data_IF_478452680846
#
_entry.id   IF_478452680846
#
_cell.length_a   1.000
_cell.length_b   1.000
_cell.length_c   1.000
_cell.angle_alpha   90.00
_cell.angle_beta   90.00
_cell.angle_gamma   90.00
#
_symmetry.space_group_name_H-M   'P 1'
#
loop_
_entity.id
_entity.type
_entity.pdbx_description
1 polymer ?
#
# COMPACT_ATOMS: atom_id res chain seq x y z
N UNK A 1 -28.33 5.54 -1.89
CA UNK A 1 -28.84 5.76 -0.76
C UNK A 1 -28.28 4.11 0.60
N UNK A 2 -29.46 3.30 0.26
CA UNK A 2 -28.75 2.21 1.38
C UNK A 2 -27.28 1.43 0.98
N UNK A 3 -26.63 1.29 0.27
CA UNK A 3 -26.30 0.63 -0.08
C UNK A 3 -24.59 1.43 0.46
N UNK A 4 -25.18 3.03 0.52
CA UNK A 4 -23.95 3.47 1.28
C UNK A 4 -23.79 3.31 3.15
N UNK A 5 -25.17 2.86 3.35
CA UNK A 5 -25.58 2.88 4.58
C UNK A 5 -25.38 2.05 5.01
N UNK A 6 -24.97 0.78 4.43
CA UNK A 6 -24.94 -0.76 4.74
C UNK A 6 -23.17 -0.49 5.04
N UNK A 7 -22.37 0.01 4.42
CA UNK A 7 -20.36 0.12 4.38
C UNK A 7 -20.40 0.84 5.84
N UNK A 8 -21.53 1.40 5.73
CA UNK A 8 -20.91 2.32 7.47
C UNK A 8 -21.30 1.73 8.16
N UNK A 9 -21.90 0.73 8.17
CA UNK A 9 -22.14 -0.13 9.63
C UNK A 9 -21.33 -1.18 10.30
N UNK A 10 -20.63 -1.76 9.21
CA UNK A 10 -19.80 -3.27 9.91
C UNK A 10 -18.63 -2.57 9.95
N UNK A 11 -18.03 -1.66 11.18
CA UNK A 11 -17.09 -1.85 11.77
C UNK A 11 -16.81 -3.24 12.11
N UNK A 12 -15.75 -3.98 12.09
CA UNK A 12 -15.71 -5.12 13.27
C UNK A 12 -14.86 -4.87 14.45
N UNK A 13 -15.44 -3.62 14.71
CA UNK A 13 -14.64 -3.68 16.26
C UNK A 13 -15.87 -2.86 16.91
N UNK A 14 -17.21 -3.11 16.35
CA UNK A 14 -18.48 -2.45 16.77
C UNK A 14 -19.05 -3.74 17.99
N UNK A 15 -18.52 -5.11 17.86
CA UNK A 15 -18.94 -5.81 19.12
C UNK A 15 -17.96 -5.47 20.42
N UNK A 16 -16.98 -4.66 20.17
CA UNK A 16 -15.89 -4.24 21.45
C UNK A 16 -16.39 -3.42 22.20
N UNK A 17 -17.63 -4.01 23.17
CA UNK A 17 -18.75 -2.94 23.92
C UNK A 17 -18.04 -1.75 25.01
N UNK A 18 -16.77 -1.59 25.07
CA UNK A 18 -16.63 -0.88 25.89
C UNK A 18 -15.87 0.97 25.33
N UNK A 19 -15.18 0.50 24.07
CA UNK A 19 -15.31 1.67 23.59
C UNK A 19 -16.39 1.94 22.16
N UNK A 20 -16.38 3.38 22.25
CA UNK A 20 -17.22 4.44 21.32
C UNK A 20 -16.27 4.49 20.08
N UNK A 21 -17.21 3.13 19.33
CA UNK A 21 -16.43 2.90 17.90
C UNK A 21 -17.11 3.14 17.00
N UNK A 22 -16.29 4.39 16.42
CA UNK A 22 -16.97 4.54 15.02
C UNK A 22 -17.19 3.48 13.98
N UNK A 23 -18.41 3.20 13.11
CA UNK A 23 -18.79 2.34 12.49
C UNK A 23 -17.90 2.97 11.07
N UNK A 24 -17.49 3.80 10.31
CA UNK A 24 -16.66 3.48 9.46
C UNK A 24 -14.88 3.34 9.92
N UNK A 25 -14.46 2.63 10.92
CA UNK A 25 -13.17 2.23 11.29
C UNK A 25 -13.17 1.13 10.32
N UNK A 26 -12.17 0.79 9.43
CA UNK A 26 -12.12 -0.58 8.46
C UNK A 26 -10.46 -1.53 9.36
N UNK A 27 -9.84 -0.46 9.46
CA UNK A 27 -8.14 -0.89 10.13
C UNK A 27 -7.89 0.11 10.43
N UNK A 28 -7.13 -0.15 11.63
CA UNK A 28 -6.29 0.91 12.15
C UNK A 28 -4.85 0.48 12.98
N UNK A 29 -3.63 1.52 13.33
CA UNK A 29 -2.20 1.22 13.16
C UNK A 29 -1.74 1.29 12.07
N UNK A 30 -1.80 2.58 11.05
CA UNK A 30 -1.70 2.80 10.19
C UNK A 30 -0.82 4.11 10.43
N UNK A 31 -0.03 4.40 9.87
CA UNK A 31 0.75 5.96 10.40
C UNK A 31 -0.28 7.02 9.08
N UNK A 32 0.10 7.42 8.06
CA UNK A 32 -0.10 8.20 6.86
C UNK A 32 0.14 7.35 6.07
N UNK A 33 -1.46 6.82 6.01
CA UNK A 33 -1.64 6.27 4.85
C UNK A 33 -1.98 7.21 3.40
N UNK A 34 -1.17 7.32 1.93
CA UNK A 34 -1.16 8.43 1.36
C UNK A 34 -2.35 7.97 0.32
N UNK A 35 -1.76 6.55 -0.26
CA UNK A 35 -2.75 6.25 -1.98
C UNK A 35 -2.94 4.51 -1.43
N UNK A 36 -4.29 4.64 -1.77
CA UNK A 36 -4.74 2.86 -1.48
C UNK A 36 -5.44 2.63 -3.04
N UNK A 37 -5.24 1.32 -2.92
CA UNK A 37 -5.80 0.25 -4.23
C UNK A 37 -6.44 -0.76 -3.83
N UNK A 38 -7.37 -1.36 -4.39
CA UNK A 38 -7.80 -2.64 -4.65
C UNK A 38 -7.31 -3.37 -5.56
N UNK A 39 -6.90 -4.42 -5.15
CA UNK A 39 -6.29 -5.62 -6.22
C UNK A 39 -7.71 -6.29 -6.72
N UNK A 40 -7.64 -5.90 -7.96
CA UNK A 40 -8.74 -6.69 -8.99
C UNK A 40 -9.36 -7.67 -8.64
N UNK A 41 -8.44 -8.54 -8.69
CA UNK A 41 -8.60 -10.46 -8.59
C UNK A 41 -8.87 -10.79 -7.47
N UNK A 42 -8.13 -10.57 -6.20
CA UNK A 42 -8.50 -10.90 -4.76
C UNK A 42 -8.90 -9.87 -3.76
N UNK A 43 -9.24 -8.90 -4.11
CA UNK A 43 -9.90 -7.56 -3.21
C UNK A 43 -8.84 -7.42 -1.88
N UNK A 44 -7.74 -7.35 -2.22
CA UNK A 44 -6.97 -7.09 -1.40
C UNK A 44 -6.59 -5.41 -1.54
N UNK A 45 -6.47 -4.89 -0.40
CA UNK A 45 -6.36 -3.38 -0.15
C UNK A 45 -4.52 -3.50 -0.01
N UNK A 46 -4.18 -2.61 -1.23
CA UNK A 46 -2.70 -2.09 -0.98
C UNK A 46 -3.12 -0.98 -0.73
N UNK A 47 -2.02 -0.65 0.54
CA UNK A 47 -1.98 0.74 0.67
C UNK A 47 -0.31 1.08 1.42
N UNK A 48 0.03 2.28 0.74
CA UNK A 48 1.18 3.31 0.87
C UNK A 48 1.22 3.94 1.92
N UNK A 49 1.75 3.90 3.05
CA UNK A 49 1.74 4.05 4.23
C UNK A 49 3.11 4.84 4.70
N UNK A 50 2.92 5.96 4.52
CA UNK A 50 4.34 6.97 5.11
C UNK A 50 4.99 7.52 6.61
N UNK A 51 5.67 6.32 6.32
CA UNK A 51 6.78 6.31 8.11
C UNK A 51 7.19 7.84 8.71
N UNK A 52 7.47 7.52 10.18
CA UNK A 52 7.78 8.42 10.69
C UNK A 52 9.25 8.73 10.48
N UNK A 53 10.27 7.91 10.81
CA UNK A 53 11.77 7.96 10.57
C UNK A 53 12.80 7.27 10.16
N UNK A 54 12.35 6.15 10.12
CA UNK A 54 13.70 5.02 9.98
C UNK A 54 12.54 4.05 8.08
N UNK A 55 11.19 4.26 7.97
CA UNK A 55 10.67 3.20 7.03
C UNK A 55 10.07 4.10 6.55
N UNK A 56 9.55 3.45 5.38
CA UNK A 56 8.29 3.69 4.21
C UNK A 56 7.67 2.31 3.77
N UNK A 57 6.21 2.34 3.86
CA UNK A 57 5.68 0.77 3.99
C UNK A 57 4.83 0.72 2.61
N UNK A 58 4.74 -0.43 2.28
CA UNK A 58 3.28 -1.00 1.51
C UNK A 58 2.88 -2.32 2.58
N UNK A 59 1.73 -1.91 2.47
CA UNK A 59 0.69 -2.87 3.59
C UNK A 59 -0.34 -3.79 2.51
N UNK A 60 -0.77 -5.16 2.87
CA UNK A 60 -2.04 -4.93 2.50
C UNK A 60 -3.30 -5.44 3.73
N UNK A 61 -3.78 -4.74 3.60
CA UNK A 61 -4.55 -3.95 4.55
C UNK A 61 -6.25 -4.87 4.65
N UNK A 62 -6.66 -5.79 5.85
CA UNK A 62 -7.90 -6.09 5.98
C UNK A 62 -8.92 -6.05 6.94
N UNK A 63 -10.01 -6.01 6.96
CA UNK A 63 -11.17 -5.82 7.68
C UNK A 63 -10.72 -6.25 9.74
N UNK A 64 -10.75 -5.56 10.45
CA UNK A 64 -10.15 -5.84 12.19
C UNK A 64 -8.46 -5.75 12.03
N UNK A 65 -8.02 -5.21 10.96
CA UNK A 65 -6.57 -5.38 11.90
C UNK A 65 -5.93 -4.43 12.42
N UNK A 66 -4.87 -4.64 13.19
CA UNK A 66 -3.91 -3.68 13.55
C UNK A 66 -2.83 -3.62 13.06
N UNK A 67 -2.27 -2.46 12.09
CA UNK A 67 -0.42 -2.24 11.80
C UNK A 67 0.09 -1.60 12.75
N UNK A 68 -0.26 -1.77 13.53
CA UNK A 68 1.17 -1.81 14.52
C UNK A 68 1.50 -0.07 14.92
N UNK A 69 1.56 1.01 14.17
CA UNK A 69 1.32 2.07 14.45
C UNK A 69 1.00 2.20 15.53
N UNK A 70 1.75 3.55 16.77
CA UNK A 70 3.03 3.42 16.92
C UNK A 70 3.69 3.09 17.83
N UNK A 71 3.58 1.24 17.51
CA UNK A 71 4.86 0.57 18.27
C UNK A 71 5.75 0.31 17.54
N UNK A 72 4.99 -0.24 16.15
CA UNK A 72 5.96 -1.04 15.02
C UNK A 72 6.22 0.76 14.12
N UNK A 73 7.42 0.73 13.39
CA UNK A 73 7.78 1.07 12.21
C UNK A 73 8.23 0.51 11.16
N UNK A 74 7.77 -0.07 10.34
CA UNK A 74 8.03 -1.36 9.56
C UNK A 74 8.49 -2.87 9.98
N UNK A 75 9.02 -2.90 9.83
CA UNK A 75 9.62 -4.37 10.94
C UNK A 75 10.11 -3.98 12.20
N UNK A 76 10.70 -3.05 12.76
CA UNK A 76 11.24 -2.68 14.11
C UNK A 76 10.47 -1.98 14.71
N UNK A 77 10.42 -2.15 15.71
CA UNK A 77 10.21 -1.42 17.54
C UNK A 77 10.45 0.04 17.28
N UNK A 78 9.60 0.57 17.56
CA UNK A 78 9.42 1.88 17.52
C UNK A 78 9.34 2.91 18.83
N UNK A 79 8.51 2.19 19.41
CA UNK A 79 8.39 2.81 20.83
C UNK A 79 7.23 1.27 21.76
N UNK A 80 8.21 1.63 22.76
CA UNK A 80 7.27 0.70 23.74
C UNK A 80 6.33 1.37 24.64
N UNK A 81 6.19 2.89 24.59
CA UNK A 81 5.33 3.48 25.19
C UNK A 81 3.34 3.44 25.27
N UNK A 82 3.26 2.48 24.38
CA UNK A 82 1.85 2.85 23.44
C UNK A 82 1.53 0.83 23.31
N UNK A 83 2.45 0.12 23.55
CA UNK A 83 2.67 -1.16 23.88
C UNK A 83 1.62 -1.55 25.02
N UNK A 84 0.65 -2.29 24.73
CA UNK A 84 -0.21 -2.69 25.94
C UNK A 84 0.90 -4.54 26.31
N UNK A 85 0.37 -4.51 27.46
CA UNK A 85 1.38 -6.18 28.15
C UNK A 85 0.64 -7.18 27.81
N UNK A 86 -0.34 -6.78 27.67
CA UNK A 86 -1.75 -7.91 28.55
C UNK A 86 -2.51 -8.09 27.13
N UNK A 87 -2.50 -7.50 26.29
CA UNK A 87 -3.30 -8.19 25.12
C UNK A 87 -2.54 -8.73 23.98
N UNK A 88 -2.72 -10.20 23.64
CA UNK A 88 -2.48 -11.06 22.60
C UNK A 88 -2.80 -9.86 21.09
N UNK A 89 -2.91 -9.07 21.11
CA UNK A 89 -2.40 -7.92 19.95
C UNK A 89 -1.99 -8.50 18.98
N UNK A 90 -2.15 -9.24 17.80
CA UNK A 90 -1.49 -9.64 16.13
C UNK A 90 -1.63 -7.90 15.74
N UNK A 91 -0.29 -7.68 15.60
CA UNK A 91 -0.16 -6.73 14.82
C UNK A 91 0.45 -6.81 13.77
N UNK A 92 -0.17 -6.57 12.42
CA UNK A 92 0.05 -7.15 10.85
C UNK A 92 1.05 -6.62 10.39
N UNK A 93 2.26 -7.18 9.97
CA UNK A 93 3.58 -6.65 9.67
C UNK A 93 3.27 -5.96 7.94
N UNK A 94 4.03 -5.12 7.42
CA UNK A 94 3.66 -4.59 6.19
C UNK A 94 4.42 -5.90 5.18
N UNK A 95 4.42 -5.71 3.97
CA UNK A 95 4.38 -6.95 2.69
C UNK A 95 6.08 -6.51 2.59
N UNK A 96 6.01 -4.72 2.70
CA UNK A 96 7.86 -4.26 2.41
C UNK A 96 8.25 -3.10 3.19
N UNK A 97 9.11 -3.00 3.83
CA UNK A 97 9.62 -1.39 4.60
C UNK A 97 10.75 -1.22 3.54
N UNK A 98 10.82 0.15 3.35
CA UNK A 98 12.26 0.72 2.48
C UNK A 98 12.31 1.73 4.09
N UNK A 99 13.90 1.23 3.78
CA UNK A 99 14.69 1.71 4.19
C UNK A 99 15.01 3.79 3.99
N UNK A 100 15.23 4.68 4.26
CA UNK A 100 15.15 6.12 3.93
C UNK A 100 16.28 6.09 2.73
N UNK A 101 16.91 5.40 3.23
CA UNK A 101 18.42 5.46 1.29
C UNK A 101 17.59 4.61 -0.01
N UNK A 102 16.37 3.86 0.16
CA UNK A 102 15.61 3.57 -1.03
C UNK A 102 13.86 4.09 -1.06
N UNK A 103 13.64 4.84 -0.03
CA UNK A 103 12.68 5.80 -0.28
C UNK A 103 11.91 6.63 1.00
N UNK A 104 11.95 8.00 0.73
CA UNK A 104 11.52 8.69 1.90
C UNK A 104 9.75 9.05 2.11
N UNK A 105 9.07 8.96 0.78
CA UNK A 105 7.70 9.16 1.07
C UNK A 105 6.88 8.30 -0.26
N UNK A 106 6.31 7.50 0.28
CA UNK A 106 5.84 6.35 -0.18
C UNK A 106 4.51 6.71 -1.07
N UNK A 107 4.27 6.70 -2.16
CA UNK A 107 3.05 7.20 -3.01
C UNK A 107 2.09 6.05 -2.77
N UNK A 108 2.38 4.65 -3.20
CA UNK A 108 1.22 3.72 -3.35
C UNK A 108 1.45 3.69 -4.73
N UNK A 109 0.13 2.92 -4.88
CA UNK A 109 0.25 2.29 -6.78
C UNK A 109 -1.40 1.56 -6.44
N UNK A 110 -0.68 0.75 -7.82
CA UNK A 110 -1.58 -0.36 -8.41
C UNK A 110 -1.11 -2.09 -8.41
N UNK A 111 -1.94 -2.80 -8.47
CA UNK A 111 -1.64 -4.14 -8.85
C UNK A 111 -1.82 -3.98 -10.70
N UNK A 112 -0.47 -4.55 -11.26
CA UNK A 112 -0.70 -4.85 -12.59
C UNK A 112 -1.14 -6.29 -13.15
N UNK A 113 -2.39 -6.32 -13.87
CA UNK A 113 -2.72 -7.67 -14.61
C UNK A 113 -2.24 -7.31 -15.93
N UNK A 114 -1.64 -8.34 -16.63
CA UNK A 114 -1.40 -8.43 -18.13
C UNK A 114 -2.95 -8.66 -18.82
N UNK A 115 -2.98 -7.88 -20.36
CA UNK A 115 -4.37 -8.79 -20.67
C UNK A 115 -3.80 -9.29 -21.57
N UNK A 116 -5.04 -10.69 -22.10
CA UNK A 116 -4.57 -11.60 -22.77
C UNK A 116 -3.65 -11.96 -23.85
N UNK A 117 -3.09 -11.20 -23.75
CA UNK A 117 -2.07 -11.11 -25.12
C UNK A 117 -0.82 -10.21 -24.84
N UNK A 118 -0.05 -10.28 -24.02
CA UNK A 118 1.02 -9.56 -22.89
C UNK A 118 1.48 -10.66 -22.06
N UNK A 119 2.70 -10.65 -21.74
CA UNK A 119 3.62 -11.39 -21.27
C UNK A 119 3.20 -10.89 -19.44
N UNK A 120 2.80 -12.16 -19.43
CA UNK A 120 2.63 -13.01 -17.71
C UNK A 120 3.16 -12.52 -16.90
N UNK A 121 4.37 -12.24 -17.09
CA UNK A 121 5.90 -11.82 -15.84
C UNK A 121 5.26 -10.63 -14.78
N UNK A 122 4.16 -9.91 -15.52
CA UNK A 122 3.99 -8.51 -14.82
C UNK A 122 2.73 -8.98 -13.77
N UNK A 123 2.30 -10.17 -14.35
CA UNK A 123 0.61 -10.51 -13.64
C UNK A 123 0.78 -10.12 -12.06
N UNK A 124 0.14 -10.31 -11.42
CA UNK A 124 0.27 -9.53 -9.89
C UNK A 124 0.76 -8.95 -9.39
N UNK A 125 1.81 -8.13 -10.14
CA UNK A 125 3.18 -7.29 -9.51
C UNK A 125 2.12 -5.89 -9.03
N UNK A 126 2.79 -5.79 -7.91
CA UNK A 126 2.23 -4.25 -7.52
C UNK A 126 3.04 -3.26 -7.57
N UNK A 127 2.77 -2.27 -8.32
CA UNK A 127 3.44 -0.73 -9.03
C UNK A 127 3.37 0.43 -7.78
N UNK A 128 4.33 0.55 -7.36
CA UNK A 128 4.43 2.12 -6.96
C UNK A 128 5.47 2.83 -6.98
N UNK A 129 5.57 3.89 -6.44
CA UNK A 129 6.73 5.27 -6.48
C UNK A 129 6.94 5.87 -4.60
N UNK A 130 8.01 6.45 -5.08
CA UNK A 130 9.00 7.30 -4.15
C UNK A 130 8.50 8.80 -4.21
N UNK A 131 8.15 9.44 -3.43
CA UNK A 131 7.58 10.74 -4.24
C UNK A 131 9.15 11.65 -3.92
N UNK A 132 10.11 11.59 -3.23
CA UNK A 132 11.02 12.29 -3.24
C UNK A 132 12.39 11.57 -4.10
N UNK A 133 12.30 10.67 -4.25
CA UNK A 133 13.40 9.77 -5.37
C UNK A 133 12.88 9.88 -6.61
N UNK A 134 11.79 9.56 -6.72
CA UNK A 134 11.36 9.33 -8.34
C UNK A 134 11.24 8.21 -8.44
N UNK A 135 11.67 7.34 -7.40
CA UNK A 135 12.17 5.74 -8.20
C UNK A 135 10.47 4.98 -8.25
N UNK A 136 10.39 3.87 -8.89
CA UNK A 136 9.10 3.15 -9.24
C UNK A 136 9.65 1.84 -9.15
N UNK A 137 8.78 0.92 -8.53
CA UNK A 137 8.92 -0.28 -7.60
C UNK A 137 7.72 -0.63 -8.24
N UNK A 138 8.23 -2.42 -8.34
CA UNK A 138 7.79 -3.34 -8.73
C UNK A 138 7.66 -4.27 -7.41
N UNK A 139 6.80 -5.21 -7.07
CA UNK A 139 6.76 -5.66 -5.55
C UNK A 139 5.93 -7.12 -6.15
N UNK A 140 6.11 -8.25 -5.93
CA UNK A 140 5.74 -9.57 -5.95
C UNK A 140 5.81 -9.97 -4.63
N UNK A 141 4.61 -10.04 -3.87
CA UNK A 141 4.07 -11.08 -2.87
C UNK A 141 3.12 -12.35 -2.67
N UNK A 142 3.11 -13.34 -1.90
CA UNK A 142 2.66 -14.53 -1.71
C UNK A 142 2.15 -14.83 0.08
N UNK A 143 0.82 -14.56 0.23
CA UNK A 143 0.43 -14.68 1.55
C UNK A 143 0.87 -13.39 2.74
N UNK A 144 0.97 -12.17 1.64
CA UNK A 144 1.45 -11.07 2.18
C UNK A 144 2.98 -11.26 2.89
N UNK A 145 3.69 -12.26 2.31
CA UNK A 145 5.25 -11.93 2.34
C UNK A 145 5.62 -11.66 0.82
N UNK A 146 6.95 -11.12 0.91
CA UNK A 146 7.64 -10.03 -0.17
C UNK A 146 8.28 -11.61 -0.34
N UNK A 147 8.21 -11.78 -1.98
CA UNK A 147 8.62 -12.92 -3.00
C UNK A 147 9.81 -11.70 -3.94
N UNK A 148 9.23 -11.05 -4.43
CA UNK A 148 10.26 -10.34 -5.08
C UNK A 148 9.99 -8.59 -4.92
N UNK A 149 11.23 -7.69 -4.81
CA UNK A 149 11.03 -6.23 -5.48
C UNK A 149 12.02 -5.90 -5.78
N UNK A 150 11.97 -4.85 -7.05
CA UNK A 150 13.04 -4.20 -7.92
C UNK A 150 12.18 -3.02 -8.26
N UNK A 151 13.71 -2.25 -8.42
CA UNK A 151 13.28 -1.06 -8.72
C UNK A 151 13.55 -1.54 -10.33
N UNK A 152 12.01 -0.71 -10.90
CA UNK A 152 11.60 -0.80 -12.57
C UNK A 152 11.41 0.85 -13.17
N UNK A 153 12.00 1.57 -12.50
CA UNK A 153 12.39 2.69 -13.07
C UNK A 153 12.45 4.05 -12.05
N UNK A 154 12.65 5.38 -12.90
CA UNK A 154 12.27 6.58 -12.29
C UNK A 154 11.17 7.25 -13.38
N UNK A 155 10.40 8.33 -12.54
CA UNK A 155 9.52 8.79 -12.90
C UNK A 155 10.54 10.91 -13.32
N UNK A 156 10.13 11.27 -14.37
CA UNK A 156 10.78 12.53 -14.56
C UNK A 156 10.14 13.33 -13.61
N UNK A 157 9.33 12.97 -12.68
CA UNK A 157 8.56 14.06 -11.74
C UNK A 157 8.24 13.31 -10.43
N UNK A 158 8.13 14.03 -9.69
CA UNK A 158 7.56 13.32 -8.38
C UNK A 158 6.06 12.95 -8.22
N UNK A 159 5.66 11.49 -8.20
CA UNK A 159 4.39 10.58 -7.99
C UNK A 159 3.77 11.06 -7.22
N UNK A 160 2.69 11.89 -7.44
CA UNK A 160 1.53 12.06 -6.10
C UNK A 160 0.25 11.28 -5.99
N UNK A 161 0.14 10.53 -7.00
CA UNK A 161 -1.22 9.60 -7.47
C UNK A 161 -0.58 8.25 -8.53
N UNK A 162 -1.53 7.85 -8.59
CA UNK A 162 -1.63 6.84 -10.08
C UNK A 162 -3.03 6.38 -10.37
N UNK A 163 -3.06 6.75 -11.46
CA UNK A 163 -4.59 6.42 -12.13
C UNK A 163 -4.41 5.15 -13.36
N UNK A 164 -5.32 4.01 -13.42
CA UNK A 164 -5.81 3.20 -14.38
C UNK A 164 -6.50 3.07 -15.42
N UNK A 165 -6.19 3.52 -16.64
CA UNK A 165 -7.46 2.98 -17.62
C UNK A 165 -8.38 1.78 -16.97
N UNK A 166 -9.35 1.86 -18.49
CA UNK A 166 -9.94 0.79 -18.83
C UNK A 166 -9.58 -0.59 -19.28
N UNK A 167 -8.20 0.00 -20.03
CA UNK A 167 -7.62 -1.61 -20.76
C UNK A 167 -6.52 -1.82 -19.62
N UNK A 168 -6.56 -1.36 -18.33
CA UNK A 168 -5.20 -1.67 -17.37
C UNK A 168 -3.99 -1.06 -17.44
N UNK A 169 -3.96 0.10 -18.49
CA UNK A 169 -2.52 0.67 -18.53
C UNK A 169 -2.98 1.56 -17.13
N UNK A 170 -1.37 1.49 -16.85
CA UNK A 170 -1.07 2.65 -15.21
C UNK A 170 -0.57 3.98 -15.92
N UNK A 171 -0.51 5.05 -15.22
CA UNK A 171 -0.30 6.19 -15.28
C UNK A 171 0.24 6.58 -13.88
N UNK A 172 1.29 7.38 -13.56
CA UNK A 172 1.55 8.06 -12.91
C UNK A 172 1.50 10.01 -12.96
N UNK A 173 0.77 10.31 -11.45
CA UNK A 173 1.01 11.72 -11.94
C UNK A 173 2.01 12.38 -11.24
N UNK A 174 2.31 13.90 -11.58
CA UNK A 174 3.54 13.95 -11.46
C UNK A 174 2.81 15.22 -10.78
N UNK A 175 3.52 15.77 -9.76
CA UNK A 175 3.84 17.14 -8.73
C UNK A 175 4.45 18.00 -9.40
N UNK A 176 5.45 18.32 -9.81
CA UNK A 176 6.32 19.48 -10.22
C UNK A 176 5.59 20.45 -11.55
N UNK A 177 5.82 19.80 -12.71
CA UNK A 177 4.55 19.86 -13.71
C UNK A 177 3.50 19.57 -14.23
N UNK A 178 2.46 18.96 -13.38
CA UNK A 178 1.12 18.28 -13.77
C UNK A 178 1.24 17.50 -14.86
N UNK A 179 2.29 17.30 -14.65
CA UNK A 179 2.00 15.94 -16.42
C UNK A 179 1.76 14.12 -15.80
N UNK A 180 0.91 13.47 -16.77
CA UNK A 180 0.75 12.57 -16.35
C UNK A 180 1.11 12.18 -17.32
N UNK A 181 1.89 10.88 -17.05
CA UNK A 181 2.86 9.66 -17.37
C UNK A 181 2.61 8.08 -17.76
N UNK A 182 2.19 7.92 -18.70
CA UNK A 182 1.94 6.38 -19.06
C UNK A 182 2.98 5.78 -18.89
N UNK A 183 2.96 4.66 -17.82
CA UNK A 183 4.03 3.58 -17.59
C UNK A 183 4.15 2.63 -18.35
N UNK A 184 4.97 2.59 -19.36
CA UNK A 184 5.29 1.17 -20.48
C UNK A 184 6.55 0.64 -19.49
N UNK A 185 6.26 -0.78 -19.61
CA UNK A 185 7.15 -1.80 -18.59
C UNK A 185 7.63 -2.66 -19.91
N UNK A 186 8.94 -2.75 -19.65
CA UNK A 186 9.68 -3.92 -20.38
C UNK A 186 9.62 -5.41 -20.11
N UNK A 187 9.33 -6.27 -21.01
CA UNK A 187 9.04 -7.56 -20.76
C UNK A 187 10.11 -8.18 -19.78
N UNK A 188 11.41 -7.84 -20.11
CA UNK A 188 12.32 -8.23 -19.22
C UNK A 188 13.04 -8.17 -17.79
N UNK A 189 11.83 -6.88 -17.42
CA UNK A 189 12.37 -6.68 -15.99
C UNK A 189 11.84 -7.06 -15.14
N UNK A 190 11.20 -8.55 -14.96
CA UNK A 190 10.34 -9.46 -13.91
C UNK A 190 10.95 -11.06 -14.54
N UNK A 191 11.49 -11.54 -15.18
CA UNK A 191 12.70 -12.25 -15.37
C UNK A 191 14.11 -12.09 -14.72
#
# INVERSE_FOLDING_TARGET
RRQRQMCIRDSPFIKHSHLKVRHEIFAYGLRQPWRFSFDKKNGDLWVGDVGQNRFEEISIVRSGENHGWNVFEGFELFSTKFMKPQEEEQYISPVVSFRRKHGVSITGGYVLYSNSNQNKSFDGVYICADFQSKRIWGIKQKNRKLEMIREIGKCPDQVVAFGRDLSGGIYAVGYGKGNIFKLNFNESIFE
#
